data_IF_769361615927
#
_entry.id   IF_769361615927
#
_cell.length_a   1.000
_cell.length_b   1.000
_cell.length_c   1.000
_cell.angle_alpha   90.00
_cell.angle_beta   90.00
_cell.angle_gamma   90.00
#
_symmetry.space_group_name_H-M   'P 1'
#
loop_
_entity.id
_entity.type
_entity.pdbx_description
1 polymer ?
#
# COMPACT_ATOMS: atom_id res chain seq x y z
N UNK A 1 35.27 -5.46 12.22
CA UNK A 1 34.57 -6.16 11.89
C UNK A 1 33.70 -5.96 10.48
N UNK A 2 34.43 -6.94 9.33
CA UNK A 2 33.36 -6.55 7.67
C UNK A 2 32.58 -6.38 7.96
N UNK A 3 31.35 -6.13 7.53
CA UNK A 3 30.22 -5.80 7.24
C UNK A 3 29.57 -6.49 6.56
N UNK A 4 29.68 -7.96 5.98
CA UNK A 4 29.56 -8.26 4.71
C UNK A 4 28.06 -9.00 4.47
N UNK A 5 27.46 -7.71 4.33
CA UNK A 5 26.00 -8.08 4.57
C UNK A 5 26.05 -8.56 2.65
N UNK A 6 26.82 -8.77 2.01
CA UNK A 6 26.26 -9.35 0.31
C UNK A 6 26.82 -10.83 0.64
N UNK A 7 27.58 -11.41 1.11
CA UNK A 7 27.73 -12.94 1.18
C UNK A 7 26.96 -13.09 2.33
N UNK A 8 26.34 -12.51 3.12
CA UNK A 8 25.26 -13.36 4.21
C UNK A 8 24.18 -13.21 3.08
N UNK A 9 23.57 -12.28 2.16
CA UNK A 9 22.50 -12.64 1.29
C UNK A 9 22.55 -13.75 0.37
N UNK A 10 23.45 -13.56 -0.28
CA UNK A 10 24.06 -15.02 -1.13
C UNK A 10 24.35 -16.54 -0.38
N UNK A 11 24.72 -16.76 0.93
CA UNK A 11 24.48 -17.78 1.82
C UNK A 11 22.87 -17.89 2.07
N UNK A 12 22.19 -17.18 2.62
CA UNK A 12 20.69 -17.01 2.86
C UNK A 12 19.82 -17.61 1.36
N UNK A 13 20.49 -17.11 0.56
CA UNK A 13 19.51 -17.44 -1.16
C UNK A 13 19.75 -18.75 -1.54
N UNK A 14 21.10 -19.28 -1.22
CA UNK A 14 21.62 -20.78 -1.25
C UNK A 14 20.76 -21.53 -1.05
N UNK A 15 20.86 -21.23 0.77
CA UNK A 15 19.73 -21.70 2.07
C UNK A 15 18.81 -22.19 1.78
N UNK A 16 17.94 -20.70 0.99
CA UNK A 16 16.68 -20.86 0.10
C UNK A 16 16.54 -21.81 -0.90
N UNK A 17 17.33 -21.94 -1.47
CA UNK A 17 17.17 -23.00 -2.48
C UNK A 17 17.52 -24.24 -2.40
N UNK A 18 18.23 -24.73 -1.46
CA UNK A 18 18.12 -25.59 -0.80
C UNK A 18 17.22 -26.24 -0.04
N UNK A 19 16.37 -25.71 0.35
CA UNK A 19 15.28 -25.90 1.40
C UNK A 19 14.19 -25.64 0.08
N UNK A 20 14.24 -25.29 -1.31
CA UNK A 20 13.44 -25.49 -1.85
C UNK A 20 12.94 -26.48 -2.83
N UNK A 21 14.23 -27.16 -3.35
CA UNK A 21 14.69 -28.60 -3.83
C UNK A 21 14.45 -29.81 -2.84
N UNK A 22 14.28 -29.79 -1.52
CA UNK A 22 14.48 -30.67 -0.64
C UNK A 22 12.47 -30.43 -0.38
N UNK A 23 11.99 -30.14 -0.49
CA UNK A 23 10.52 -30.07 -1.00
C UNK A 23 9.68 -29.81 0.70
N UNK A 24 10.29 -30.07 1.28
CA UNK A 24 9.75 -30.10 2.99
C UNK A 24 9.89 -28.88 3.97
N UNK A 25 9.74 -27.99 3.42
CA UNK A 25 10.25 -26.67 4.22
C UNK A 25 9.88 -25.40 3.39
N UNK A 26 8.59 -25.38 2.77
CA UNK A 26 8.03 -23.81 2.06
C UNK A 26 8.09 -22.87 3.22
N UNK A 27 7.93 -23.16 4.36
CA UNK A 27 7.80 -21.54 5.65
C UNK A 27 9.58 -21.78 5.74
N UNK A 28 10.26 -22.68 5.98
CA UNK A 28 11.78 -21.85 6.13
C UNK A 28 12.53 -21.68 5.04
N UNK A 29 11.86 -21.83 3.82
CA UNK A 29 12.77 -21.32 2.49
C UNK A 29 12.12 -19.54 2.62
N UNK A 30 11.00 -19.67 2.27
CA UNK A 30 10.28 -18.18 2.51
C UNK A 30 10.99 -17.20 4.02
N UNK A 31 11.26 -18.13 5.00
CA UNK A 31 12.06 -17.04 5.92
C UNK A 31 13.54 -17.13 5.76
N UNK A 32 14.38 -17.67 4.99
CA UNK A 32 16.08 -17.09 4.39
C UNK A 32 15.48 -16.13 3.41
N UNK A 33 14.79 -16.60 2.55
CA UNK A 33 14.87 -15.78 1.19
C UNK A 33 14.14 -14.18 2.17
N UNK A 34 13.12 -13.89 3.06
CA UNK A 34 13.35 -12.65 3.97
C UNK A 34 14.49 -12.10 4.13
N UNK A 35 15.33 -13.09 5.42
CA UNK A 35 16.79 -12.60 5.54
C UNK A 35 17.68 -12.40 5.17
N UNK A 36 17.54 -12.80 3.52
CA UNK A 36 18.41 -12.10 2.25
C UNK A 36 18.01 -10.99 2.07
N UNK A 37 17.00 -11.07 1.33
CA UNK A 37 16.39 -9.21 1.80
C UNK A 37 16.58 -8.66 2.55
N UNK A 38 16.87 -8.59 3.86
CA UNK A 38 17.19 -7.97 4.62
C UNK A 38 18.67 -7.59 5.10
N UNK A 39 19.47 -8.66 4.59
CA UNK A 39 20.47 -8.08 3.95
C UNK A 39 21.03 -7.30 2.71
N UNK A 40 20.29 -7.63 1.73
CA UNK A 40 20.47 -6.83 0.14
C UNK A 40 19.63 -5.04 0.37
N UNK A 41 18.92 -5.40 1.24
CA UNK A 41 18.43 -3.99 1.82
C UNK A 41 19.29 -2.44 2.03
N UNK A 42 20.62 -2.97 2.88
CA UNK A 42 21.59 -2.65 3.11
C UNK A 42 22.71 -2.48 2.07
N UNK A 43 22.33 -2.95 0.83
CA UNK A 43 24.18 -2.74 -0.18
C UNK A 43 22.72 -2.89 -1.63
N UNK A 44 21.66 -3.60 -2.19
CA UNK A 44 20.94 -3.00 -3.47
C UNK A 44 19.76 -3.39 -3.07
N UNK A 45 18.75 -2.04 -3.27
CA UNK A 45 17.49 -2.85 -3.34
C UNK A 45 16.49 -3.48 -3.99
N UNK A 46 17.35 -3.60 -5.56
CA UNK A 46 16.64 -4.47 -6.37
C UNK A 46 16.96 -5.93 -6.14
N UNK A 47 17.93 -6.28 -5.64
CA UNK A 47 17.90 -7.67 -4.78
C UNK A 47 17.20 -7.81 -3.88
N UNK A 48 17.07 -7.13 -3.16
CA UNK A 48 16.21 -6.66 -1.61
C UNK A 48 14.53 -7.49 -2.10
N UNK A 49 14.15 -6.63 -3.28
CA UNK A 49 12.55 -6.48 -3.75
C UNK A 49 12.50 -8.17 -4.86
N UNK A 50 13.48 -8.39 -5.33
CA UNK A 50 13.67 -10.12 -6.07
C UNK A 50 13.18 -10.80 -5.12
N UNK A 51 13.97 -11.01 -3.90
CA UNK A 51 13.95 -12.05 -2.55
C UNK A 51 12.66 -11.73 -2.04
N UNK A 52 12.06 -10.64 -1.83
CA UNK A 52 10.83 -10.62 -1.38
C UNK A 52 9.63 -10.97 -2.16
N UNK A 53 9.83 -11.08 -3.63
CA UNK A 53 9.07 -10.89 -4.61
C UNK A 53 9.24 -12.54 -4.59
N UNK A 54 10.07 -13.75 -4.64
CA UNK A 54 10.31 -14.75 -4.56
C UNK A 54 9.33 -15.10 -2.67
N UNK A 55 9.62 -14.12 -1.66
CA UNK A 55 8.87 -14.67 -0.94
C UNK A 55 7.73 -14.73 -0.68
N UNK A 56 7.09 -13.51 -1.36
CA UNK A 56 5.37 -13.54 -1.47
C UNK A 56 4.79 -14.86 -1.78
N UNK A 57 5.57 -14.98 -3.38
CA UNK A 57 5.06 -16.11 -4.02
C UNK A 57 5.09 -17.49 -3.18
N UNK A 58 5.68 -17.90 -2.53
CA UNK A 58 6.11 -18.78 -1.46
C UNK A 58 4.81 -18.61 -0.32
N UNK A 59 4.72 -17.55 0.22
CA UNK A 59 3.60 -17.42 0.99
C UNK A 59 2.27 -17.50 0.23
N UNK A 60 2.31 -16.92 -0.85
CA UNK A 60 0.56 -17.15 -1.66
C UNK A 60 0.27 -18.66 -2.09
N UNK A 61 1.60 -19.51 -2.07
CA UNK A 61 1.39 -20.80 -2.38
C UNK A 61 1.18 -21.71 -0.99
N UNK A 62 1.72 -21.50 -0.01
CA UNK A 62 1.07 -21.66 1.58
C UNK A 62 -0.35 -21.02 1.89
N UNK A 63 -1.23 -19.67 0.69
CA UNK A 63 -2.39 -19.77 1.20
C UNK A 63 -2.10 -18.43 3.14
N UNK A 64 -1.25 -18.22 2.81
CA UNK A 64 -1.22 -17.02 3.58
C UNK A 64 -0.87 -15.74 3.44
N UNK A 65 -2.06 -14.89 2.47
CA UNK A 65 -1.91 -14.19 1.92
C UNK A 65 -1.63 -12.30 3.24
N UNK A 66 -2.19 -12.27 4.53
CA UNK A 66 -1.32 -11.54 5.25
C UNK A 66 -0.28 -11.72 5.53
N UNK A 67 0.60 -12.54 5.37
CA UNK A 67 2.41 -12.96 4.74
C UNK A 67 2.51 -12.17 3.67
N UNK A 68 1.82 -12.80 2.66
CA UNK A 68 2.48 -11.84 1.63
C UNK A 68 1.82 -10.88 1.56
N UNK A 69 1.12 -9.81 1.70
CA UNK A 69 0.19 -8.42 1.65
C UNK A 69 1.82 -7.94 2.47
N UNK A 70 2.58 -8.23 3.56
CA UNK A 70 3.24 -7.72 4.35
C UNK A 70 4.56 -7.46 3.53
N UNK A 71 5.12 -8.43 2.83
CA UNK A 71 6.53 -8.65 1.87
C UNK A 71 5.65 -7.33 0.55
N UNK A 72 4.95 -6.91 0.29
CA UNK A 72 4.43 -6.04 -0.99
C UNK A 72 4.35 -4.98 -0.76
N UNK A 73 3.89 -4.50 0.95
CA UNK A 73 4.27 -3.67 1.48
C UNK A 73 5.69 -2.97 1.34
N UNK A 74 6.49 -4.06 2.11
CA UNK A 74 7.59 -3.70 1.99
C UNK A 74 8.44 -3.18 1.19
N UNK A 75 8.21 -4.40 0.11
CA UNK A 75 8.46 -3.88 -1.37
C UNK A 75 8.20 -2.32 -2.00
N UNK A 76 7.15 -2.26 -1.85
CA UNK A 76 6.58 -0.83 -1.91
C UNK A 76 7.27 0.44 -0.83
N UNK A 77 7.30 0.39 0.01
CA UNK A 77 8.51 1.19 0.55
C UNK A 77 9.80 0.92 0.61
N UNK A 78 10.54 -0.08 -0.74
CA UNK A 78 11.70 0.08 -1.10
C UNK A 78 11.74 0.89 -2.36
N UNK A 79 10.51 0.67 -2.98
CA UNK A 79 10.40 1.56 -4.47
C UNK A 79 10.13 3.15 -3.62
N UNK A 80 9.36 3.32 -2.59
CA UNK A 80 8.96 4.95 -2.22
C UNK A 80 10.83 5.24 -1.73
N UNK A 81 11.44 4.78 -1.27
CA UNK A 81 13.15 4.81 -0.29
C UNK A 81 14.15 5.41 -1.45
N UNK A 82 14.69 3.79 -2.01
CA UNK A 82 15.86 3.87 -2.83
C UNK A 82 15.56 3.89 -4.30
N UNK A 83 14.30 3.71 -4.75
CA UNK A 83 14.12 3.85 -6.32
C UNK A 83 12.54 4.38 -7.08
N UNK A 84 12.37 5.46 -6.67
CA UNK A 84 11.60 6.08 -7.43
C UNK A 84 10.60 5.86 -8.76
N UNK A 85 10.50 4.70 -8.36
CA UNK A 85 9.11 4.17 -9.40
C UNK A 85 7.94 3.80 -8.64
N UNK A 86 7.01 5.34 -9.00
CA UNK A 86 6.09 5.52 -8.13
C UNK A 86 4.79 4.59 -8.86
N UNK A 87 5.02 4.24 -10.59
CA UNK A 87 4.11 3.43 -11.21
C UNK A 87 4.14 1.63 -10.26
N UNK A 88 5.68 1.33 -10.06
CA UNK A 88 5.31 0.08 -9.37
C UNK A 88 5.05 -0.36 -8.28
N UNK A 89 5.48 1.10 -7.00
CA UNK A 89 4.85 1.34 -6.26
C UNK A 89 3.58 0.97 -5.70
N UNK A 90 2.54 2.11 -6.74
CA UNK A 90 1.22 2.03 -6.73
C UNK A 90 1.00 -0.07 -7.43
N UNK A 91 1.45 -0.53 -7.56
CA UNK A 91 1.00 -1.92 -8.31
C UNK A 91 1.28 -2.69 -6.99
N UNK A 92 2.01 -2.71 -6.56
CA UNK A 92 3.16 -3.29 -4.83
C UNK A 92 1.93 -2.95 -3.80
N UNK A 93 1.62 -1.67 -3.64
CA UNK A 93 0.24 -1.45 -2.59
C UNK A 93 -1.11 -1.91 -3.04
N UNK A 94 -1.35 -1.73 -4.32
CA UNK A 94 -2.58 -2.29 -4.74
C UNK A 94 -3.01 -4.00 -4.57
N UNK A 95 -1.77 -4.85 -4.39
CA UNK A 95 -1.67 -6.09 -4.55
C UNK A 95 -1.56 -6.43 -2.85
N UNK A 96 -1.06 -5.35 -2.50
CA UNK A 96 -1.42 -5.57 -0.81
C UNK A 96 -2.34 -5.19 -0.62
N UNK A 97 -3.46 -4.29 -0.75
CA UNK A 97 -4.56 -4.17 -0.41
C UNK A 97 -5.80 -4.95 -0.70
N UNK A 98 -5.59 -5.48 -2.17
CA UNK A 98 -6.46 -6.88 -2.41
C UNK A 98 -6.30 -7.64 -1.22
N UNK A 99 -4.83 -8.57 -1.15
CA UNK A 99 -4.80 -9.66 -0.06
C UNK A 99 -5.51 -9.06 1.17
N UNK A 100 -5.41 -7.63 1.81
CA UNK A 100 -5.88 -7.32 3.00
C UNK A 100 -7.16 -7.72 2.94
N UNK A 101 -8.02 -6.89 1.88
CA UNK A 101 -9.43 -7.07 1.69
C UNK A 101 -9.77 -8.47 1.70
N UNK A 102 -9.45 -9.22 1.37
CA UNK A 102 -9.85 -10.81 1.13
C UNK A 102 -9.21 -11.55 2.51
N UNK A 103 -8.67 -11.02 3.16
CA UNK A 103 -8.40 -11.54 4.43
C UNK A 103 -9.47 -10.89 5.49
N UNK A 104 -10.47 -10.03 5.64
CA UNK A 104 -11.32 -8.91 6.31
C UNK A 104 -10.30 -8.06 7.11
N UNK A 105 -9.30 -7.64 6.47
CA UNK A 105 -8.50 -6.57 7.39
C UNK A 105 -8.51 -5.43 6.47
N UNK A 106 -9.93 -4.98 7.13
CA UNK A 106 -9.99 -3.60 6.14
C UNK A 106 -9.15 -2.67 6.98
N UNK A 107 -8.99 -2.25 7.81
CA UNK A 107 -8.06 -1.23 8.38
C UNK A 107 -6.32 -1.37 7.87
N UNK A 108 -6.06 -2.61 7.56
CA UNK A 108 -4.33 -2.71 6.65
C UNK A 108 -4.78 -2.33 5.42
N UNK A 109 -5.91 -2.66 5.02
CA UNK A 109 -6.00 -2.09 3.56
C UNK A 109 -6.27 -1.21 3.31
N UNK A 110 -7.09 0.20 4.11
CA UNK A 110 -7.38 1.26 3.59
C UNK A 110 -5.99 2.10 4.18
N UNK A 111 -5.05 1.72 5.10
CA UNK A 111 -3.35 1.97 5.08
C UNK A 111 -2.48 2.20 3.57
N UNK A 112 -3.26 0.96 2.80
CA UNK A 112 -2.58 0.65 1.78
C UNK A 112 -3.13 1.37 0.59
N UNK A 113 -4.00 1.76 0.55
CA UNK A 113 -5.29 2.47 -0.32
C UNK A 113 -4.89 3.95 -0.21
N UNK A 114 -4.37 4.38 0.73
CA UNK A 114 -4.16 5.44 0.62
C UNK A 114 -2.97 6.30 0.54
N UNK A 115 -2.04 5.18 0.27
CA UNK A 115 -0.59 5.29 -0.12
C UNK A 115 -0.45 4.94 -1.81
N UNK A 116 -1.57 4.30 -2.77
CA UNK A 116 -2.10 3.92 -3.66
C UNK A 116 -2.94 5.58 -3.97
N UNK A 117 -3.40 5.96 -3.63
CA UNK A 117 -4.24 7.05 -4.01
C UNK A 117 -3.43 8.39 -4.11
N UNK A 118 -2.61 8.41 -2.53
CA UNK A 118 -1.79 9.72 -3.04
C UNK A 118 -0.67 9.36 -3.90
N UNK A 119 -0.32 7.81 -4.45
CA UNK A 119 1.21 7.99 -5.42
C UNK A 119 0.01 8.38 -6.57
N UNK A 120 -1.27 7.62 -7.47
CA UNK A 120 -2.04 7.83 -7.92
C UNK A 120 -2.16 9.34 -8.51
N UNK A 121 -2.31 10.09 -6.99
CA UNK A 121 -2.69 12.00 -7.76
C UNK A 121 -1.03 12.28 -8.12
N UNK A 122 -0.11 12.26 -7.80
CA UNK A 122 0.93 12.60 -7.99
C UNK A 122 1.06 12.04 -9.64
N UNK A 123 0.97 10.79 -10.10
CA UNK A 123 1.07 10.80 -11.39
C UNK A 123 -0.52 11.25 -12.33
N UNK A 124 -0.94 12.69 -11.81
CA UNK A 124 -2.18 12.79 -12.65
C UNK A 124 -3.25 11.69 -12.89
N UNK A 125 -3.30 10.60 -12.43
CA UNK A 125 -4.47 9.66 -12.30
C UNK A 125 -5.23 10.13 -11.41
N UNK A 126 -5.79 11.40 -11.39
CA UNK A 126 -6.96 11.89 -10.29
C UNK A 126 -8.34 11.32 -10.44
N UNK A 127 -8.55 10.69 -11.38
CA UNK A 127 -10.04 9.57 -11.72
C UNK A 127 -9.77 8.77 -10.59
N UNK A 128 -8.71 7.83 -10.59
CA UNK A 128 -8.37 6.76 -9.93
C UNK A 128 -8.02 6.71 -8.76
N UNK A 129 -7.66 8.10 -8.20
CA UNK A 129 -7.24 9.07 -6.52
C UNK A 129 -8.65 8.72 -5.94
N UNK A 130 -9.50 9.58 -6.82
CA UNK A 130 -10.57 9.87 -6.05
C UNK A 130 -11.57 8.76 -5.89
N UNK A 131 -11.41 7.42 -6.73
CA UNK A 131 -12.43 6.31 -6.79
C UNK A 131 -11.84 5.66 -5.20
N UNK A 132 -10.57 5.63 -5.11
CA UNK A 132 -10.20 4.91 -3.67
C UNK A 132 -10.47 6.15 -2.80
N UNK A 133 -10.24 7.18 -2.79
CA UNK A 133 -10.23 8.29 -1.36
C UNK A 133 -11.63 7.58 -1.28
N UNK A 134 -12.83 8.09 -1.92
CA UNK A 134 -14.09 8.36 -2.19
C UNK A 134 -14.42 7.18 -1.44
N UNK A 135 -14.30 5.76 -1.78
CA UNK A 135 -14.32 4.10 -1.14
C UNK A 135 -13.97 4.51 0.55
N UNK A 136 -12.49 4.72 0.73
CA UNK A 136 -12.38 4.69 2.23
C UNK A 136 -13.16 5.69 3.08
N UNK A 137 -12.96 6.87 2.52
CA UNK A 137 -14.04 7.93 3.11
C UNK A 137 -15.56 7.81 3.31
N UNK A 138 -16.31 6.64 3.12
CA UNK A 138 -17.16 6.50 2.63
C UNK A 138 -17.47 5.38 4.41
N UNK A 139 -16.02 4.00 4.16
CA UNK A 139 -15.99 3.59 4.41
C UNK A 139 -15.72 4.17 6.49
N UNK A 140 -15.30 5.09 6.53
CA UNK A 140 -14.24 5.59 7.68
C UNK A 140 -16.03 6.69 8.40
N UNK A 141 -16.48 7.07 7.27
CA UNK A 141 -17.30 7.81 7.41
C UNK A 141 -18.97 6.95 8.48
N UNK A 142 -18.91 6.07 7.70
CA UNK A 142 -19.85 4.86 9.02
C UNK A 142 -19.34 4.27 10.60
N UNK A 143 -18.44 4.40 10.94
CA UNK A 143 -17.23 3.85 12.28
C UNK A 143 -17.50 5.66 12.38
N UNK A 144 -18.36 5.74 13.48
CA UNK A 144 -17.66 6.79 14.55
C UNK A 144 -16.68 6.97 15.12
N UNK A 145 -15.57 6.00 14.92
CA UNK A 145 -14.13 6.09 15.64
C UNK A 145 -13.45 6.72 14.46
N UNK A 146 -13.44 6.67 13.80
CA UNK A 146 -12.58 7.20 12.14
C UNK A 146 -13.55 8.43 11.77
N UNK A 147 -14.61 9.17 12.02
CA UNK A 147 -14.95 10.34 11.49
C UNK A 147 -13.83 11.24 11.35
N UNK A 148 -12.61 10.99 12.20
CA UNK A 148 -12.13 12.71 11.75
C UNK A 148 -11.16 11.93 10.74
N UNK A 149 -10.96 10.59 10.65
CA UNK A 149 -9.83 10.60 9.38
C UNK A 149 -10.53 10.51 7.75
N UNK A 150 -11.84 10.23 8.05
CA UNK A 150 -12.81 10.25 6.94
C UNK A 150 -13.22 11.98 6.29
N UNK A 151 -13.35 12.81 7.35
CA UNK A 151 -12.95 14.23 6.82
C UNK A 151 -12.02 14.56 6.12
N UNK A 152 -10.11 14.22 6.40
CA UNK A 152 -8.98 14.31 5.72
C UNK A 152 -9.16 13.68 4.10
N UNK A 153 -9.71 12.43 4.14
CA UNK A 153 -9.96 11.54 2.86
C UNK A 153 -10.84 12.25 1.96
N UNK A 154 -12.42 12.88 2.54
CA UNK A 154 -13.11 13.58 1.44
C UNK A 154 -12.32 14.70 0.82
N UNK A 155 -11.91 15.60 2.06
CA UNK A 155 -10.76 16.76 1.34
C UNK A 155 -9.64 16.35 0.35
N UNK A 156 -9.11 14.99 0.59
CA UNK A 156 -8.29 14.92 -0.40
C UNK A 156 -8.79 14.44 -1.76
N UNK A 157 -10.02 13.60 -1.66
CA UNK A 157 -10.75 13.33 -2.93
C UNK A 157 -11.01 14.55 -3.57
N UNK A 158 -11.65 15.47 -2.86
CA UNK A 158 -12.08 17.06 -3.60
C UNK A 158 -10.94 17.59 -3.99
N UNK A 159 -9.69 17.79 -3.26
CA UNK A 159 -8.62 18.32 -4.26
C UNK A 159 -8.27 17.81 -5.46
N UNK A 160 -8.43 16.53 -5.66
CA UNK A 160 -8.37 15.90 -6.54
C UNK A 160 -9.62 16.11 -7.57
N UNK A 161 -10.83 16.29 -7.14
CA UNK A 161 -11.94 16.46 -8.16
C UNK A 161 -11.59 18.05 -8.71
N UNK A 162 -10.73 18.88 -7.82
CA UNK A 162 -10.55 20.42 -8.27
C UNK A 162 -9.58 20.56 -9.31
N UNK A 163 -8.89 19.24 -9.42
CA UNK A 163 -7.94 19.24 -10.75
C UNK A 163 -8.19 18.97 -11.94
N UNK A 164 -9.76 18.53 -11.46
CA UNK A 164 -9.88 17.87 -13.32
C UNK A 164 -11.39 18.98 -13.56
N UNK A 165 -12.20 19.45 -12.68
CA UNK A 165 -13.42 20.57 -12.65
C UNK A 165 -13.99 20.44 -11.25
N UNK A 166 -13.50 22.03 -11.62
CA UNK A 166 -14.72 23.34 -10.38
C UNK A 166 -16.10 22.28 -9.92
N UNK A 167 -16.78 22.04 -11.17
CA UNK A 167 -18.45 21.71 -10.45
C UNK A 167 -18.57 20.47 -9.99
N UNK A 168 -17.46 19.35 -11.01
CA UNK A 168 -17.63 18.16 -9.96
C UNK A 168 -17.33 18.04 -8.59
N UNK A 169 -16.37 19.10 -8.36
CA UNK A 169 -16.14 19.42 -6.71
C UNK A 169 -16.77 19.81 -6.31
N UNK A 170 -17.76 20.61 -6.67
CA UNK A 170 -19.08 20.96 -5.71
C UNK A 170 -20.38 20.02 -6.07
N UNK A 171 -20.57 19.11 -6.57
CA UNK A 171 -21.46 18.46 -6.82
C UNK A 171 -20.83 17.28 -5.54
N UNK A 172 -19.83 16.83 -5.53
CA UNK A 172 -19.34 16.13 -4.92
C UNK A 172 -19.07 16.12 -3.48
N UNK A 173 -18.80 17.40 -2.86
CA UNK A 173 -19.30 18.62 -1.82
C UNK A 173 -20.79 18.25 -1.09
N UNK A 174 -21.78 18.35 -2.35
CA UNK A 174 -23.13 18.10 -2.07
C UNK A 174 -23.18 16.77 -1.24
N UNK A 175 -22.43 15.65 -1.97
CA UNK A 175 -22.74 14.29 -1.24
C UNK A 175 -21.91 13.89 -0.07
N UNK A 176 -21.02 14.83 0.00
CA UNK A 176 -20.08 14.51 1.36
C UNK A 176 -21.22 14.99 2.32
N UNK A 177 -21.35 16.33 2.21
CA UNK A 177 -21.91 17.00 3.15
C UNK A 177 -23.78 15.76 3.83
N UNK A 178 -24.30 15.50 2.86
CA UNK A 178 -25.52 14.26 2.86
C UNK A 178 -24.74 12.41 3.68
N UNK A 179 -23.85 12.59 3.53
CA UNK A 179 -23.14 11.68 3.93
C UNK A 179 -22.42 11.82 5.58
N UNK A 180 -21.87 12.77 5.48
CA UNK A 180 -21.71 13.23 6.60
C UNK A 180 -21.91 14.74 7.59
N UNK A 181 -22.71 15.28 7.69
CA UNK A 181 -23.74 16.55 8.75
C UNK A 181 -22.65 16.74 9.02
N UNK A 182 -21.44 15.91 9.72
CA UNK A 182 -20.39 16.55 10.96
C UNK A 182 -18.91 17.26 9.70
N UNK A 183 -19.17 17.17 7.96
CA UNK A 183 -18.52 17.88 7.64
C UNK A 183 -18.68 19.02 6.90
N UNK A 184 -19.61 19.57 7.42
CA UNK A 184 -20.26 20.48 6.41
C UNK A 184 -19.70 21.67 7.44
N UNK A 185 -19.16 21.54 8.84
CA UNK A 185 -18.94 22.70 9.52
C UNK A 185 -17.16 22.72 9.16
N UNK A 186 -17.06 21.91 8.84
CA UNK A 186 -15.21 21.60 8.63
C UNK A 186 -14.76 22.78 7.86
N UNK A 187 -13.08 23.01 8.16
CA UNK A 187 -12.70 24.03 7.41
C UNK A 187 -11.92 23.54 5.99
N UNK A 188 -12.20 22.40 5.78
CA UNK A 188 -12.03 21.80 3.99
C UNK A 188 -12.93 21.78 3.73
N UNK A 189 -14.60 21.56 4.15
CA UNK A 189 -15.70 21.96 3.05
C UNK A 189 -16.11 23.31 3.01
N UNK A 190 -16.02 24.37 3.87
CA UNK A 190 -15.78 25.71 4.08
C UNK A 190 -14.80 26.23 3.15
N UNK A 191 -13.49 25.53 2.60
CA UNK A 191 -12.59 26.02 1.63
C UNK A 191 -13.07 26.00 0.15
N UNK A 192 -13.89 24.59 -0.28
CA UNK A 192 -14.26 24.38 -1.47
C UNK A 192 -15.45 25.47 -1.67
N UNK A 193 -16.26 25.65 -0.76
CA UNK A 193 -17.29 26.64 -0.86
C UNK A 193 -17.05 28.12 -1.78
N UNK A 194 -15.42 28.86 -1.76
CA UNK A 194 -15.50 29.50 -1.78
C UNK A 194 -14.93 30.12 -2.76
#
# INVERSE_FOLDING_TARGET
>A
MAKLWKEAGDAFVRAAELHGSKGDSKHDCASQYAEAANCYRKINPQLAVDCLLKTSEIYTDMGRFNMAAKNHVTIAELFESECPDTEQCIQHYQKAADYYKGEEAKSSATKCLIKVAQYAAQLEQYQKAISVFEEIAMWEADHPTLKYAAKNHFFQSLLCYLCIDPLDAQHALKRYEDASPSFTDTREAKFIKV
#
